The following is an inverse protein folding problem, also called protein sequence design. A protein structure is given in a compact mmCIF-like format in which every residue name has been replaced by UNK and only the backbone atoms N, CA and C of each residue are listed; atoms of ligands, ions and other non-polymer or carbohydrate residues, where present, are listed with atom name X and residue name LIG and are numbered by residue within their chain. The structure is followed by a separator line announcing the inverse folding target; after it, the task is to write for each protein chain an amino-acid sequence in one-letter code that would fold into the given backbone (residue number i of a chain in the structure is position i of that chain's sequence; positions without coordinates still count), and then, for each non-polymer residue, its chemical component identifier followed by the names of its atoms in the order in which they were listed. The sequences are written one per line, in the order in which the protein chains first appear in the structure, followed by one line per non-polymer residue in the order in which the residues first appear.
data_IF_743209342977
#
_entry.id   IF_743209342977
#
_cell.length_a   1.000
_cell.length_b   1.000
_cell.length_c   1.000
_cell.angle_alpha   90.00
_cell.angle_beta   90.00
_cell.angle_gamma   90.00
#
_symmetry.space_group_name_H-M   'P 1'
#
loop_
_entity.id
_entity.type
_entity.pdbx_description
1 polymer ?
#
# COMPACT_ATOMS: atom_id res chain seq x y z
N UNK A 1 -10.06 6.84 58.94
CA UNK A 1 -9.90 7.66 57.99
C UNK A 1 -10.06 6.71 57.16
N UNK A 2 -11.03 7.40 56.05
CA UNK A 2 -11.48 6.18 54.93
C UNK A 2 -9.97 7.02 54.01
N UNK A 3 -9.42 6.22 53.45
CA UNK A 3 -8.60 6.35 52.27
C UNK A 3 -8.94 7.04 51.22
N UNK A 4 -8.36 8.18 51.03
CA UNK A 4 -8.42 9.40 50.02
C UNK A 4 -8.22 8.42 48.37
N UNK A 5 -8.84 7.90 47.82
CA UNK A 5 -9.19 7.69 46.52
C UNK A 5 -8.41 8.85 45.94
N UNK A 6 -7.01 8.72 45.54
CA UNK A 6 -6.68 9.66 44.22
C UNK A 6 -7.54 9.58 43.14
N UNK A 7 -8.14 10.33 42.28
CA UNK A 7 -8.38 10.20 41.49
C UNK A 7 -7.88 10.03 39.92
N UNK A 8 -8.41 8.85 38.95
CA UNK A 8 -7.61 8.68 37.97
C UNK A 8 -7.07 10.01 37.11
N UNK A 9 -5.56 9.54 36.69
CA UNK A 9 -5.42 10.69 35.96
C UNK A 9 -6.35 11.01 34.71
N UNK A 10 -6.54 12.02 34.18
CA UNK A 10 -7.43 12.35 33.29
C UNK A 10 -6.85 11.50 31.90
N UNK A 11 -8.12 10.94 30.90
CA UNK A 11 -7.30 10.33 29.67
C UNK A 11 -6.12 11.26 29.07
N UNK A 12 -5.13 10.28 28.04
CA UNK A 12 -4.98 11.34 26.82
C UNK A 12 -5.65 11.90 26.43
N UNK A 13 -5.52 13.44 25.57
CA UNK A 13 -6.71 13.59 24.39
C UNK A 13 -5.87 14.61 23.12
N UNK A 14 -5.97 14.49 22.54
CA UNK A 14 -5.78 15.36 21.09
C UNK A 14 -6.30 16.33 20.62
N UNK A 15 -5.78 17.54 20.37
CA UNK A 15 -6.63 18.54 19.46
C UNK A 15 -6.63 18.11 18.09
N UNK A 16 -7.06 17.82 17.09
CA UNK A 16 -6.98 17.48 15.99
C UNK A 16 -7.74 18.63 15.05
N UNK A 17 -7.20 19.22 13.92
CA UNK A 17 -8.09 19.74 12.88
C UNK A 17 -8.95 18.25 11.85
N UNK A 18 -10.20 18.42 11.77
CA UNK A 18 -11.02 17.42 10.83
C UNK A 18 -11.35 18.44 9.83
N UNK A 19 -12.07 17.23 8.26
CA UNK A 19 -12.92 17.87 7.43
C UNK A 19 -14.17 17.70 7.81
N UNK A 20 -15.05 19.37 7.55
CA UNK A 20 -16.73 18.60 8.36
C UNK A 20 -17.16 17.70 7.48
N UNK A 21 -17.76 16.97 8.06
CA UNK A 21 -18.65 16.30 7.74
C UNK A 21 -19.13 16.08 6.28
N UNK A 22 -19.27 15.57 5.65
CA UNK A 22 -19.85 15.27 3.93
C UNK A 22 -21.50 15.49 3.76
N UNK A 23 -22.09 15.02 5.24
CA UNK A 23 -23.67 15.58 5.53
C UNK A 23 -23.78 16.82 6.23
N UNK A 24 -22.69 17.80 6.11
CA UNK A 24 -22.84 18.89 6.23
C UNK A 24 -22.75 19.81 5.15
N UNK A 25 -22.51 19.28 3.97
CA UNK A 25 -22.04 20.29 3.29
C UNK A 25 -22.93 19.96 1.89
N UNK A 26 -22.92 21.22 1.48
CA UNK A 26 -24.29 21.17 0.07
C UNK A 26 -23.20 20.83 -1.10
N UNK A 27 -24.25 19.82 -2.28
CA UNK A 27 -23.61 19.29 -3.09
C UNK A 27 -22.88 19.73 -4.08
N UNK A 28 -23.24 21.28 -3.74
CA UNK A 28 -22.08 22.46 -4.42
C UNK A 28 -21.11 22.23 -4.05
N UNK A 29 -20.37 22.52 -2.36
CA UNK A 29 -19.52 22.85 -1.85
C UNK A 29 -18.69 21.36 -2.47
N UNK A 30 -18.90 19.96 -1.54
CA UNK A 30 -18.66 18.97 -1.67
C UNK A 30 -17.54 19.19 -3.90
N UNK A 31 -18.76 19.66 -4.85
CA UNK A 31 -17.90 19.46 -6.04
C UNK A 31 -17.05 20.30 -5.95
N UNK A 32 -16.72 21.15 -5.34
CA UNK A 32 -15.96 22.47 -5.20
C UNK A 32 -14.66 21.72 -4.88
N UNK A 33 -14.83 21.17 -3.87
CA UNK A 33 -13.70 20.48 -2.70
C UNK A 33 -12.79 19.24 -3.16
N UNK A 34 -13.66 18.39 -4.44
CA UNK A 34 -13.32 17.25 -4.70
C UNK A 34 -12.45 18.05 -6.37
N UNK A 35 -12.91 19.15 -6.94
CA UNK A 35 -12.37 18.84 -8.17
C UNK A 35 -10.88 20.10 -8.12
N UNK A 36 -10.82 21.43 -7.40
CA UNK A 36 -9.21 21.43 -7.08
C UNK A 36 -8.85 22.25 -5.38
N UNK A 37 -7.85 22.24 -5.12
CA UNK A 37 -7.25 22.74 -4.02
C UNK A 37 -6.96 24.06 -4.57
N UNK A 38 -7.39 24.85 -3.13
CA UNK A 38 -7.47 26.54 -2.94
C UNK A 38 -7.06 26.50 -1.62
N UNK A 39 -5.73 27.50 -1.79
CA UNK A 39 -5.09 28.05 -0.43
C UNK A 39 -5.73 28.98 0.16
N UNK A 40 -6.55 29.96 -0.51
CA UNK A 40 -7.77 31.27 0.15
C UNK A 40 -8.97 30.65 0.15
N UNK A 41 -9.55 29.27 -0.34
CA UNK A 41 -10.64 28.60 0.15
C UNK A 41 -10.35 27.23 0.77
N UNK A 42 -9.60 27.19 1.34
CA UNK A 42 -9.37 25.25 2.36
C UNK A 42 -10.67 24.67 2.20
N UNK A 43 -10.41 23.29 2.35
CA UNK A 43 -11.43 22.41 2.65
C UNK A 43 -12.05 22.83 4.26
N UNK A 44 -13.22 23.23 4.40
CA UNK A 44 -14.00 23.41 5.29
C UNK A 44 -13.66 22.36 6.35
N UNK A 45 -12.98 23.51 7.96
CA UNK A 45 -12.39 21.67 8.76
C UNK A 45 -12.62 22.72 9.83
N UNK A 46 -12.76 21.74 11.27
CA UNK A 46 -12.94 22.36 12.61
C UNK A 46 -11.94 21.38 13.48
N UNK A 47 -11.52 22.20 14.31
CA UNK A 47 -10.68 21.40 15.97
C UNK A 47 -11.81 20.69 16.37
N UNK A 48 -11.34 19.43 16.43
CA UNK A 48 -11.86 18.84 17.94
C UNK A 48 -11.04 18.15 19.20
N UNK A 49 -11.70 17.68 20.16
CA UNK A 49 -10.93 17.38 21.02
C UNK A 49 -11.12 15.83 21.14
N UNK A 50 -10.26 14.59 20.80
CA UNK A 50 -10.41 13.35 20.68
C UNK A 50 -9.49 12.65 21.99
N UNK A 51 -10.03 11.61 22.09
CA UNK A 51 -8.83 10.76 23.26
C UNK A 51 -7.67 10.19 22.18
N UNK A 52 -6.69 9.90 22.82
CA UNK A 52 -5.42 9.59 21.90
C UNK A 52 -4.97 8.34 22.56
N UNK A 53 -4.56 7.32 22.38
CA UNK A 53 -3.48 6.48 22.96
C UNK A 53 -2.10 6.26 22.64
N UNK A 54 -1.18 6.42 23.49
CA UNK A 54 0.24 6.22 23.52
C UNK A 54 0.49 5.14 23.17
N UNK A 55 0.76 4.82 22.18
CA UNK A 55 1.81 3.98 21.51
C UNK A 55 3.05 3.25 21.92
N UNK A 56 3.47 3.77 22.64
CA UNK A 56 5.00 3.73 23.38
C UNK A 56 5.34 2.53 23.76
N UNK A 57 4.28 1.81 24.73
CA UNK A 57 4.36 0.69 25.77
C UNK A 57 4.20 -0.52 24.34
N UNK A 58 2.96 -0.13 24.16
CA UNK A 58 3.33 -1.37 22.65
C UNK A 58 4.46 -1.40 21.65
N UNK A 59 5.39 -0.28 20.80
CA UNK A 59 6.52 -0.26 20.12
C UNK A 59 7.42 -1.12 21.39
N UNK A 60 7.60 -1.04 22.68
CA UNK A 60 8.71 -1.35 23.23
C UNK A 60 8.58 -2.69 23.67
N UNK A 61 7.17 -2.97 23.53
CA UNK A 61 7.02 -4.64 23.71
C UNK A 61 6.86 -5.26 22.02
N UNK A 62 6.98 -4.91 20.58
CA UNK A 62 7.32 -4.99 19.99
C UNK A 62 6.35 -5.84 18.93
N UNK A 63 5.58 -4.37 19.24
CA UNK A 63 3.64 -4.81 18.31
C UNK A 63 3.22 -5.67 18.72
N UNK A 64 3.02 -6.07 19.76
CA UNK A 64 2.39 -8.08 19.51
C UNK A 64 3.13 -8.77 19.01
N UNK A 65 4.70 -8.80 18.24
CA UNK A 65 5.14 -9.86 17.52
C UNK A 65 4.27 -9.61 16.10
N UNK A 66 3.71 -8.16 15.80
CA UNK A 66 3.00 -8.68 14.47
C UNK A 66 4.38 -7.76 13.39
N UNK A 67 4.58 -8.07 12.21
CA UNK A 67 5.51 -7.65 11.50
C UNK A 67 5.14 -6.60 11.08
N UNK A 68 5.69 -5.27 9.94
CA UNK A 68 5.34 -4.29 9.43
C UNK A 68 3.98 -4.56 8.39
N UNK A 69 3.89 -5.43 7.70
CA UNK A 69 2.89 -6.20 6.51
C UNK A 69 1.53 -6.31 7.90
N UNK A 70 1.85 -7.14 8.59
CA UNK A 70 0.78 -7.67 9.28
C UNK A 70 0.07 -6.20 10.22
N UNK A 71 0.39 -5.61 10.88
CA UNK A 71 0.53 -4.38 11.41
C UNK A 71 -0.73 -3.32 10.42
N UNK A 72 0.20 -3.63 9.21
CA UNK A 72 -0.69 -2.83 7.50
C UNK A 72 -1.73 -2.86 7.45
N UNK A 73 -2.16 -4.39 7.58
CA UNK A 73 -3.31 -5.64 6.82
C UNK A 73 -4.30 -5.37 8.10
N UNK A 74 -4.21 -4.69 9.64
CA UNK A 74 -4.77 -5.36 10.77
C UNK A 74 -5.45 -3.63 10.40
N UNK A 75 -4.31 -2.05 10.65
CA UNK A 75 -5.17 -1.21 10.79
C UNK A 75 -4.87 0.05 10.17
N UNK A 76 -3.90 -0.22 8.78
CA UNK A 76 -3.80 0.32 7.91
C UNK A 76 -2.18 1.23 8.26
N UNK A 77 -2.03 0.98 9.37
CA UNK A 77 -0.41 1.70 9.85
C UNK A 77 0.67 0.65 10.50
N UNK A 78 1.76 0.79 10.53
CA UNK A 78 2.64 -0.08 11.13
C UNK A 78 3.44 1.01 11.83
N UNK A 79 4.03 0.95 13.17
CA UNK A 79 5.38 1.23 14.07
C UNK A 79 6.22 0.45 13.86
N UNK A 80 7.62 1.06 13.83
CA UNK A 80 9.09 -0.01 13.21
C UNK A 80 9.58 1.21 14.00
N UNK A 81 11.13 0.14 14.45
CA UNK A 81 12.60 0.43 14.99
C UNK A 81 13.08 0.01 14.11
N UNK A 82 13.41 0.93 13.35
CA UNK A 82 15.06 1.09 12.42
C UNK A 82 15.27 2.41 12.34
N UNK A 83 16.92 1.86 12.48
CA UNK A 83 18.54 3.27 11.99
C UNK A 83 18.43 3.34 10.49
N UNK A 84 18.47 4.52 10.43
CA UNK A 84 18.41 4.76 9.07
C UNK A 84 20.37 5.14 9.16
N UNK A 85 20.42 5.19 8.27
CA UNK A 85 22.48 5.25 7.75
C UNK A 85 22.78 6.40 7.17
N UNK A 86 21.24 7.15 6.96
CA UNK A 86 21.29 8.34 5.98
C UNK A 86 20.24 9.35 6.05
N UNK A 87 19.25 8.92 7.19
CA UNK A 87 19.15 10.25 7.55
C UNK A 87 19.57 11.26 8.85
N UNK A 88 20.41 12.48 8.68
CA UNK A 88 20.77 12.64 9.58
C UNK A 88 19.67 13.85 10.14
N UNK A 89 20.17 14.57 11.77
CA UNK A 89 19.39 15.32 12.22
C UNK A 89 19.40 16.31 12.05
N UNK A 90 19.74 16.78 10.95
CA UNK A 90 20.32 18.36 10.17
C UNK A 90 19.50 18.51 8.88
N UNK A 91 19.08 17.05 8.29
CA UNK A 91 18.27 16.57 7.54
C UNK A 91 18.55 16.38 6.05
N UNK A 92 17.95 16.06 4.64
CA UNK A 92 18.09 15.81 3.85
C UNK A 92 18.51 16.95 3.02
N UNK A 93 19.62 17.51 3.51
CA UNK A 93 20.01 18.72 2.79
C UNK A 93 20.58 19.01 1.25
N UNK A 94 20.83 17.40 0.85
CA UNK A 94 21.60 17.89 -0.18
C UNK A 94 20.98 16.75 -1.11
N UNK A 95 20.77 16.54 -2.87
CA UNK A 95 19.99 15.88 -3.66
C UNK A 95 20.93 14.27 -3.31
N UNK A 96 21.72 14.87 -2.84
CA UNK A 96 22.41 13.08 -2.83
C UNK A 96 22.41 13.00 -1.79
N UNK A 97 21.92 13.00 -0.20
CA UNK A 97 21.48 12.27 0.67
C UNK A 97 20.23 11.95 0.59
N UNK A 98 19.29 12.77 0.00
CA UNK A 98 17.85 12.86 -0.35
C UNK A 98 17.51 11.72 -1.08
N UNK A 99 18.69 11.40 -2.26
CA UNK A 99 18.54 10.10 -2.90
C UNK A 99 18.53 8.61 -2.37
N UNK A 100 20.22 8.73 -1.54
CA UNK A 100 20.49 8.03 -1.17
C UNK A 100 19.61 7.28 0.47
N UNK A 101 19.01 8.42 0.75
CA UNK A 101 17.56 8.09 1.84
C UNK A 101 16.31 7.29 1.51
N UNK A 102 16.14 7.73 -0.17
CA UNK A 102 15.41 7.10 -0.90
C UNK A 102 15.10 5.85 -0.95
N UNK A 103 16.69 5.38 -1.66
CA UNK A 103 17.07 3.99 -1.63
C UNK A 103 17.35 3.41 -0.41
N UNK A 104 17.46 3.57 0.53
CA UNK A 104 17.79 2.81 1.79
C UNK A 104 15.98 2.34 2.29
N UNK A 105 14.68 3.37 2.03
CA UNK A 105 13.52 3.39 2.21
C UNK A 105 12.91 2.29 1.35
N UNK A 106 13.72 2.07 0.16
CA UNK A 106 13.32 1.35 -0.90
C UNK A 106 13.97 -0.39 -0.66
N UNK A 107 15.18 -0.51 0.38
CA UNK A 107 15.71 -1.35 0.44
C UNK A 107 15.11 -1.89 1.53
N UNK A 108 14.66 -1.07 2.54
CA UNK A 108 13.81 -1.51 3.73
C UNK A 108 12.64 -2.19 3.46
N UNK A 109 11.66 -1.62 2.80
CA UNK A 109 10.40 -2.18 2.07
C UNK A 109 10.41 -3.03 1.33
N UNK A 110 11.23 -3.40 0.48
CA UNK A 110 11.90 -4.54 -0.03
C UNK A 110 12.17 -6.00 0.84
N UNK A 111 12.40 -5.84 1.96
CA UNK A 111 13.09 -6.75 2.80
C UNK A 111 11.92 -6.78 4.00
N UNK A 112 10.81 -5.36 4.63
CA UNK A 112 10.53 -5.86 5.76
C UNK A 112 8.98 -6.29 5.29
N UNK A 113 8.34 -5.93 3.86
CA UNK A 113 7.38 -6.18 3.12
C UNK A 113 7.40 -7.39 2.41
N UNK A 114 8.60 -8.08 1.52
CA UNK A 114 8.81 -8.86 0.62
C UNK A 114 7.97 -8.01 -0.46
N UNK A 115 8.23 -7.10 -0.65
CA UNK A 115 8.26 -6.47 -2.12
C UNK A 115 9.08 -6.59 -3.16
N UNK A 116 8.52 -7.13 -4.47
CA UNK A 116 9.38 -7.43 -5.57
C UNK A 116 10.24 -6.24 -6.10
N UNK A 117 9.53 -4.65 -5.59
CA UNK A 117 10.26 -3.65 -6.36
C UNK A 117 9.61 -2.45 -5.91
N UNK A 118 10.34 -1.91 -4.88
CA UNK A 118 9.97 -0.35 -4.67
C UNK A 118 10.24 1.13 -5.66
N UNK A 119 9.33 1.48 -5.64
CA UNK A 119 9.69 3.23 -6.29
C UNK A 119 9.75 4.29 -5.33
N UNK A 120 10.45 4.76 -4.82
CA UNK A 120 10.31 6.22 -4.23
C UNK A 120 9.76 7.07 -4.70
N UNK A 121 8.89 7.81 -4.78
CA UNK A 121 8.03 8.62 -5.30
C UNK A 121 8.22 10.41 -5.24
N UNK A 122 8.49 10.79 -3.87
CA UNK A 122 8.94 12.34 -3.64
C UNK A 122 9.40 11.47 -1.89
N UNK A 123 9.72 12.54 -1.62
CA UNK A 123 10.07 13.16 -0.43
C UNK A 123 10.52 14.36 0.70
N UNK A 124 9.46 14.36 1.47
CA UNK A 124 9.08 15.93 1.95
C UNK A 124 9.57 15.83 3.28
N UNK A 125 10.41 17.17 3.36
CA UNK A 125 11.04 17.37 5.30
C UNK A 125 9.68 18.42 5.32
N UNK A 126 8.77 17.99 6.52
CA UNK A 126 8.23 18.61 7.00
C UNK A 126 8.83 19.18 8.54
N UNK A 127 8.76 20.81 9.02
CA UNK A 127 9.51 21.58 10.15
C UNK A 127 8.45 21.96 11.01
N UNK A 128 7.57 22.32 12.02
CA UNK A 128 7.04 22.63 12.97
C UNK A 128 7.36 24.11 13.20
N UNK A 129 8.29 24.59 13.03
CA UNK A 129 9.14 26.07 13.23
C UNK A 129 9.52 26.98 12.26
N UNK A 130 9.96 26.26 11.17
CA UNK A 130 10.32 26.95 9.80
C UNK A 130 9.56 26.54 8.57
N UNK A 131 8.86 25.67 8.81
CA UNK A 131 7.92 24.81 7.89
C UNK A 131 6.84 26.09 6.94
N UNK A 132 7.38 26.04 5.46
CA UNK A 132 6.72 26.96 4.73
C UNK A 132 5.10 26.21 4.42
N UNK A 133 3.71 26.90 4.32
CA UNK A 133 2.41 26.52 3.60
C UNK A 133 2.62 26.35 2.58
N UNK A 134 1.76 25.23 2.29
CA UNK A 134 1.16 25.32 0.90
C UNK A 134 0.67 26.35 0.44
N UNK A 135 0.93 26.58 -0.88
CA UNK A 135 0.09 28.05 -1.14
C UNK A 135 -0.54 27.64 -2.29
N UNK A 136 0.53 26.72 -3.11
CA UNK A 136 -0.24 26.13 -4.34
C UNK A 136 -0.49 24.86 -4.65
N UNK A 137 -1.39 24.26 -5.31
CA UNK A 137 -1.75 22.84 -5.48
C UNK A 137 -0.68 22.64 -7.06
N UNK A 138 -0.16 21.39 -7.25
CA UNK A 138 0.48 21.24 -8.24
C UNK A 138 0.69 19.93 -8.54
N UNK A 139 -0.24 19.12 -9.56
CA UNK A 139 -0.15 17.78 -9.41
C UNK A 139 1.10 17.21 -9.67
N UNK A 140 1.64 16.68 -8.89
CA UNK A 140 3.00 15.37 -8.73
C UNK A 140 2.64 14.33 -9.71
N UNK A 141 2.91 14.37 -11.49
CA UNK A 141 3.14 13.51 -12.42
C UNK A 141 4.16 12.88 -12.52
N UNK A 142 5.40 13.15 -11.89
CA UNK A 142 6.60 12.27 -12.29
C UNK A 142 6.74 12.13 -10.73
N UNK A 143 7.88 10.86 -10.65
CA UNK A 143 9.14 11.08 -9.89
C UNK A 143 10.09 12.24 -9.42
N UNK A 144 9.91 12.91 -8.74
CA UNK A 144 11.08 14.17 -8.29
C UNK A 144 12.26 13.50 -8.21
N UNK A 145 13.35 14.54 -8.99
CA UNK A 145 14.41 14.24 -9.02
C UNK A 145 15.68 15.81 -8.69
N UNK A 146 16.54 15.39 -8.54
CA UNK A 146 17.01 16.65 -8.33
C UNK A 146 17.02 17.79 -7.43
N UNK A 147 16.02 17.06 -6.00
CA UNK A 147 15.22 17.67 -5.20
C UNK A 147 15.97 17.38 -3.78
N UNK A 148 16.12 18.37 -3.08
CA UNK A 148 16.83 18.92 -1.97
C UNK A 148 15.77 18.59 -1.03
N UNK A 149 15.34 17.89 -0.34
CA UNK A 149 13.78 18.46 0.91
C UNK A 149 13.90 18.93 1.79
N UNK A 150 15.05 18.95 2.42
CA UNK A 150 15.32 20.18 3.29
C UNK A 150 15.60 21.49 3.27
N UNK A 151 15.77 21.88 1.51
CA UNK A 151 16.11 23.05 1.37
C UNK A 151 14.58 24.26 1.42
N UNK A 152 13.32 23.46 0.85
CA UNK A 152 12.74 23.81 1.35
C UNK A 152 11.39 23.02 2.18
N UNK A 153 11.83 23.27 3.51
CA UNK A 153 10.69 22.52 4.39
C UNK A 153 9.47 22.71 4.48
N UNK A 154 8.79 21.88 4.40
CA UNK A 154 6.86 22.04 4.37
C UNK A 154 6.31 22.53 5.94
N UNK A 155 5.41 23.10 6.41
CA UNK A 155 4.63 23.18 7.33
C UNK A 155 4.24 21.41 7.89
N UNK A 156 3.76 21.39 9.36
CA UNK A 156 3.49 20.20 9.47
C UNK A 156 2.10 19.52 9.02
N UNK A 157 2.01 19.14 8.66
CA UNK A 157 0.48 18.65 8.43
C UNK A 157 -1.11 18.64 9.25
N UNK A 158 -1.39 19.51 9.68
CA UNK A 158 -2.20 20.20 10.68
C UNK A 158 -3.90 19.90 10.47
N UNK A 159 -4.00 19.01 9.33
CA UNK A 159 -5.72 18.46 8.87
C UNK A 159 -5.35 16.99 8.97
N UNK A 160 -6.22 16.45 9.52
CA UNK A 160 -6.44 14.92 9.14
C UNK A 160 -6.73 14.53 8.25
N UNK A 161 -6.09 13.52 7.05
CA UNK A 161 -6.23 13.31 5.90
C UNK A 161 -5.75 11.62 5.27
N UNK A 162 -5.88 11.38 4.49
CA UNK A 162 -5.58 10.55 3.88
C UNK A 162 -4.85 10.65 2.41
N UNK A 163 -3.43 10.74 1.82
CA UNK A 163 -2.65 11.33 1.04
C UNK A 163 -3.04 11.25 -0.19
N UNK A 164 -3.84 9.79 -0.82
CA UNK A 164 -4.29 9.56 -2.13
C UNK A 164 -6.07 9.09 -1.98
N UNK A 165 -6.45 9.06 -2.60
CA UNK A 165 -7.61 8.36 -3.31
C UNK A 165 -7.39 7.10 -4.17
N UNK A 166 -7.80 6.39 -4.55
CA UNK A 166 -7.82 5.43 -5.47
C UNK A 166 -7.58 5.80 -6.89
N UNK A 167 -8.21 7.03 -7.36
CA UNK A 167 -8.48 7.78 -8.84
C UNK A 167 -7.27 7.87 -9.12
N UNK A 168 -6.48 9.11 -7.83
CA UNK A 168 -5.24 9.31 -8.00
C UNK A 168 -3.62 8.63 -7.89
N UNK A 169 -4.18 7.20 -6.53
CA UNK A 169 -3.47 6.25 -6.46
C UNK A 169 -3.21 5.44 -8.15
N UNK A 170 -4.16 5.34 -8.32
CA UNK A 170 -3.78 4.46 -9.16
C UNK A 170 -3.15 4.90 -11.35
N UNK A 171 -3.49 6.31 -11.21
CA UNK A 171 -2.75 7.33 -11.91
C UNK A 171 -0.88 7.39 -11.72
N UNK A 172 -0.45 7.91 -10.83
CA UNK A 172 0.70 7.94 -10.27
C UNK A 172 1.81 6.66 -10.43
N UNK A 173 0.89 5.47 -10.07
CA UNK A 173 1.10 4.18 -9.31
C UNK A 173 1.60 3.89 -11.41
N UNK A 174 0.63 4.29 -12.28
CA UNK A 174 0.73 4.11 -13.53
C UNK A 174 1.85 4.60 -14.50
N UNK A 175 2.33 6.31 -13.46
CA UNK A 175 3.00 6.98 -14.19
C UNK A 175 4.79 6.71 -13.64
N UNK A 176 4.45 5.62 -12.68
CA UNK A 176 6.03 5.41 -11.75
C UNK A 176 6.33 4.76 -12.87
N UNK A 177 5.52 3.16 -12.61
CA UNK A 177 5.81 1.80 -13.11
C UNK A 177 5.45 1.17 -14.19
N UNK A 178 4.44 2.08 -15.26
CA UNK A 178 3.99 1.50 -16.35
C UNK A 178 2.56 1.66 -16.52
N UNK A 179 1.95 2.18 -17.84
CA UNK A 179 0.90 1.93 -17.96
C UNK A 179 0.17 0.66 -17.56
N UNK A 180 1.18 -0.67 -17.60
CA UNK A 180 0.94 -2.31 -17.69
C UNK A 180 1.00 -2.53 -15.96
N UNK A 181 1.31 -1.43 -15.45
CA UNK A 181 1.79 -1.78 -13.72
C UNK A 181 0.34 -2.55 -12.95
N UNK A 182 -0.70 -2.31 -13.48
CA UNK A 182 -1.63 -3.07 -12.73
C UNK A 182 -1.57 -4.50 -13.46
N UNK A 183 -1.57 -4.60 -14.14
CA UNK A 183 -1.64 -6.22 -15.45
C UNK A 183 -0.28 -7.27 -14.89
N UNK A 184 1.53 -6.26 -14.48
CA UNK A 184 2.18 -7.00 -14.52
C UNK A 184 2.38 -7.24 -13.04
N UNK A 185 1.36 -6.92 -11.62
CA UNK A 185 1.76 -6.84 -10.19
C UNK A 185 0.75 -7.23 -9.97
N UNK A 186 0.58 -8.17 -8.94
CA UNK A 186 -0.46 -8.86 -7.99
C UNK A 186 -1.05 -8.09 -7.20
N UNK A 187 -0.13 -7.39 -6.68
CA UNK A 187 -0.42 -6.21 -5.31
C UNK A 187 0.57 -5.17 -5.91
N UNK A 188 -0.40 -4.00 -5.89
CA UNK A 188 0.31 -2.74 -6.13
C UNK A 188 -0.04 -1.65 -4.80
N UNK A 189 0.68 -1.01 -3.99
CA UNK A 189 0.68 -0.38 -2.66
C UNK A 189 1.29 1.04 -2.47
N UNK A 190 0.88 1.83 -2.32
CA UNK A 190 1.18 3.04 -1.66
C UNK A 190 1.40 3.38 -0.52
N UNK A 191 2.71 3.34 0.12
CA UNK A 191 2.38 3.19 1.45
C UNK A 191 3.91 4.33 2.05
N UNK A 192 3.48 5.41 2.23
CA UNK A 192 4.72 6.13 2.96
C UNK A 192 5.24 5.84 4.14
N UNK A 193 6.58 6.39 4.10
CA UNK A 193 7.27 6.12 5.71
C UNK A 193 7.67 7.54 6.15
N UNK A 194 7.29 7.70 7.56
CA UNK A 194 6.92 9.03 8.33
C UNK A 194 8.10 9.03 9.32
N UNK A 195 9.41 9.41 9.17
CA UNK A 195 10.37 9.46 10.14
C UNK A 195 10.72 10.58 11.12
N UNK A 196 11.04 10.80 12.51
CA UNK A 196 11.58 12.32 12.85
C UNK A 196 13.04 12.20 12.46
N UNK A 197 13.54 13.24 12.21
CA UNK A 197 14.87 13.52 11.91
C UNK A 197 15.68 13.73 12.90
N UNK A 198 15.07 14.71 13.90
CA UNK A 198 15.36 14.89 15.32
C UNK A 198 14.76 13.89 16.48
N UNK A 199 14.96 13.96 17.72
CA UNK A 199 14.26 13.23 18.39
C UNK A 199 14.79 13.83 19.80
N UNK A 200 13.86 13.41 20.89
CA UNK A 200 12.71 13.36 20.72
C UNK A 200 11.77 14.34 20.18
N UNK A 201 10.56 14.06 19.16
CA UNK A 201 9.74 14.51 19.05
C UNK A 201 8.54 14.81 20.10
N UNK A 202 8.85 16.41 20.67
CA UNK A 202 7.50 16.67 21.83
C UNK A 202 6.85 17.73 21.67
N UNK A 203 6.59 18.21 20.10
CA UNK A 203 5.82 18.87 19.61
C UNK A 203 5.44 18.47 18.45
N UNK A 204 3.59 18.65 18.02
CA UNK A 204 3.48 18.16 17.50
C UNK A 204 3.59 17.02 16.54
N UNK A 205 3.44 15.72 17.52
CA UNK A 205 3.87 14.43 16.85
C UNK A 205 2.80 13.83 16.13
N UNK A 206 2.88 12.94 15.07
CA UNK A 206 2.29 12.45 14.47
C UNK A 206 0.92 11.48 14.99
N UNK A 207 -0.06 11.72 14.51
CA UNK A 207 -1.34 11.17 15.09
C UNK A 207 -1.78 10.20 13.90
N UNK A 208 -2.15 8.58 14.12
CA UNK A 208 -2.45 7.93 13.04
C UNK A 208 -3.70 7.62 13.78
N UNK A 209 -4.74 6.98 12.83
CA UNK A 209 -6.22 6.20 12.81
C UNK A 209 -6.54 5.25 12.44
N UNK A 210 -6.50 4.17 13.39
CA UNK A 210 -6.89 2.84 13.18
C UNK A 210 -7.71 2.70 12.33
N UNK A 211 -7.93 1.95 11.35
CA UNK A 211 -8.81 1.97 9.85
C UNK A 211 -9.78 1.29 10.24
N UNK A 212 -9.92 0.26 11.52
CA UNK A 212 -11.20 -0.81 11.40
C UNK A 212 -11.73 0.35 12.47
N UNK A 213 -11.51 1.05 12.91
CA UNK A 213 -12.73 2.43 13.58
C UNK A 213 -13.05 3.41 12.51
N UNK A 214 -12.99 3.21 10.99
CA UNK A 214 -13.34 4.38 10.56
C UNK A 214 -14.41 3.86 9.74
N UNK A 215 -15.15 4.77 9.65
CA UNK A 215 -16.67 4.49 8.71
C UNK A 215 -16.24 5.58 7.30
N UNK A 216 -16.18 4.50 6.43
CA UNK A 216 -15.94 4.67 5.10
C UNK A 216 -16.79 6.10 4.15
N UNK A 217 -17.76 5.73 4.88
CA UNK A 217 -19.45 6.79 4.26
C UNK A 217 -19.04 7.77 4.83
N UNK A 218 -19.48 7.87 6.36
CA UNK A 218 -19.60 9.02 7.04
C UNK A 218 -17.94 10.06 7.71
N UNK A 219 -16.99 9.18 7.41
CA UNK A 219 -16.08 9.96 7.81
C UNK A 219 -14.95 10.62 6.64
N UNK A 220 -15.53 9.77 5.74
CA UNK A 220 -13.89 10.47 4.73
C UNK A 220 -14.68 11.09 3.33
N UNK A 221 -14.08 12.26 3.41
CA UNK A 221 -14.01 13.75 2.44
C UNK A 221 -13.23 12.97 0.89
N UNK A 222 -13.93 12.95 -0.29
CA UNK A 222 -13.26 13.36 -0.96
C UNK A 222 -12.63 14.52 -1.39
N UNK A 223 -11.44 15.10 -1.88
CA UNK A 223 -10.96 16.26 -1.87
C UNK A 223 -9.71 16.44 -2.98
N UNK A 224 -9.55 17.64 -3.72
CA UNK A 224 -8.21 17.53 -4.27
C UNK A 224 -7.39 18.19 -3.17
N UNK A 225 -6.42 18.01 -2.72
CA UNK A 225 -5.18 18.11 -2.24
C UNK A 225 -4.24 19.11 -2.96
N UNK A 226 -2.92 19.29 -2.34
CA UNK A 226 -2.35 20.17 -3.13
C UNK A 226 -0.98 19.46 -4.18
N UNK A 227 -0.83 18.08 -4.26
CA UNK A 227 -0.52 17.17 -4.89
C UNK A 227 -1.16 16.38 -5.85
N UNK A 228 -2.13 16.31 -5.40
CA UNK A 228 -2.80 15.54 -6.22
C UNK A 228 -5.03 15.30 -5.31
N UNK A 229 -5.51 14.52 -5.69
CA UNK A 229 -7.07 14.11 -5.30
C UNK A 229 -6.02 13.19 -3.75
N UNK A 230 -7.47 13.53 -2.27
CA UNK A 230 -6.96 12.91 -1.76
C UNK A 230 -8.33 12.55 -0.71
N UNK A 231 -8.05 11.98 0.28
CA UNK A 231 -9.22 12.10 1.87
C UNK A 231 -8.81 12.69 2.72
N UNK A 232 -9.63 13.83 2.74
CA UNK A 232 -10.04 14.55 4.46
C UNK A 232 -10.58 13.10 5.04
N UNK A 233 -10.31 13.58 6.07
CA UNK A 233 -10.88 12.71 8.02
C UNK A 233 -11.96 14.02 8.63
N UNK A 234 -13.29 12.72 8.77
CA UNK A 234 -14.43 13.83 9.55
C UNK A 234 -14.19 13.24 10.93
N UNK A 235 -14.18 13.90 12.12
CA UNK A 235 -14.12 13.70 13.30
C UNK A 235 -15.59 12.61 13.83
N UNK A 236 -15.15 10.93 14.43
CA UNK A 236 -16.12 10.59 14.56
C UNK A 236 -15.97 9.80 16.04
N UNK A 237 -16.79 9.54 17.16
CA UNK A 237 -16.84 9.20 18.44
C UNK A 237 -16.38 7.48 18.75
N UNK A 238 -16.29 7.19 17.46
CA UNK A 238 -15.77 5.37 17.20
C UNK A 238 -14.39 5.44 17.04
N UNK A 239 -13.70 6.57 16.35
CA UNK A 239 -12.50 6.37 15.65
C UNK A 239 -11.35 6.06 17.11
N UNK A 240 -10.43 5.55 16.83
CA UNK A 240 -9.18 5.34 17.79
C UNK A 240 -7.98 6.23 16.67
N UNK A 241 -7.62 6.88 17.89
CA UNK A 241 -6.29 7.89 17.32
C UNK A 241 -5.31 7.38 18.76
N UNK A 242 -4.32 6.93 17.70
CA UNK A 242 -2.77 6.69 18.44
C UNK A 242 -1.49 7.49 17.94
N UNK A 243 -0.82 7.54 18.76
CA UNK A 243 0.41 8.20 18.65
C UNK A 243 1.90 7.71 19.44
N UNK A 244 3.58 8.03 19.38
CA UNK A 244 4.18 7.73 19.94
C UNK A 244 4.64 8.68 20.87
N UNK A 245 4.60 8.53 22.33
CA UNK A 245 5.40 9.48 23.06
C UNK A 245 6.64 9.41 22.43
N UNK A 246 7.30 10.89 22.72
CA UNK A 246 8.84 10.88 22.59
C UNK A 246 9.51 10.50 21.19
N UNK A 247 9.01 10.22 20.17
CA UNK A 247 9.37 9.60 19.43
C UNK A 247 10.76 9.62 18.64
N UNK A 248 11.60 8.91 18.16
CA UNK A 248 12.82 9.22 18.25
C UNK A 248 13.75 8.84 16.70
N UNK A 249 14.47 8.93 16.25
CA UNK A 249 15.15 9.02 14.91
C UNK A 249 14.89 7.35 14.36
N UNK A 250 15.19 6.25 15.61
CA UNK A 250 15.67 5.15 14.71
C UNK A 250 14.04 4.41 15.37
N UNK A 251 12.84 5.58 14.45
CA UNK A 251 11.66 5.14 14.93
C UNK A 251 11.11 5.78 13.92
N UNK A 252 10.23 4.89 13.39
CA UNK A 252 9.36 5.12 11.74
C UNK A 252 7.72 4.67 11.93
N UNK A 253 6.91 5.31 11.51
CA UNK A 253 5.75 4.69 10.90
C UNK A 253 5.74 4.67 9.31
N UNK A 254 5.20 3.59 9.27
CA UNK A 254 4.60 2.79 7.93
C UNK A 254 3.57 3.60 7.56
N UNK A 255 2.56 4.24 6.92
CA UNK A 255 0.93 4.48 6.45
C UNK A 255 0.71 4.04 5.23
N UNK A 256 0.14 3.28 4.86
CA UNK A 256 -0.64 2.72 3.81
C UNK A 256 -1.78 4.00 3.55
N UNK A 257 -1.65 4.46 1.91
CA UNK A 257 -2.35 5.39 1.63
C UNK A 257 -3.21 4.53 0.67
N UNK A 258 -2.80 3.60 -0.04
CA UNK A 258 -3.60 2.61 -1.21
C UNK A 258 -3.34 1.78 -1.11
N UNK A 259 -4.34 0.62 -1.34
CA UNK A 259 -3.76 -0.72 -1.87
C UNK A 259 -4.71 -1.30 -2.78
N UNK A 260 -4.09 -2.01 -4.10
CA UNK A 260 -4.59 -2.58 -5.13
C UNK A 260 -5.81 -3.65 -4.67
N UNK A 261 -5.45 -4.42 -3.89
CA UNK A 261 -6.75 -5.32 -3.23
C UNK A 261 -7.93 -4.75 -2.72
N UNK A 262 -7.47 -3.42 -2.09
CA UNK A 262 -9.13 -2.40 -1.67
C UNK A 262 -10.06 -3.77 -0.94
N UNK A 263 -8.79 -3.98 0.49
CA UNK A 263 -9.72 -5.01 1.67
C UNK A 263 -9.97 -6.01 1.01
N UNK A 264 -9.93 -7.24 -0.01
CA UNK A 264 -10.93 -8.10 -0.26
C UNK A 264 -10.97 -8.73 0.58
N UNK A 265 -9.73 -8.85 1.27
CA UNK A 265 -9.43 -10.03 2.39
C UNK A 265 -9.90 -9.20 4.04
N UNK A 266 -10.64 -8.25 4.20
CA UNK A 266 -10.90 -7.60 5.12
C UNK A 266 -9.56 -7.06 5.64
N UNK A 267 -8.35 -6.19 4.74
CA UNK A 267 -7.41 -5.14 5.13
C UNK A 267 -8.05 -4.20 5.14
N UNK A 268 -7.00 -3.25 6.08
CA UNK A 268 -7.08 -1.80 5.78
C UNK A 268 -6.83 -1.48 4.88
N UNK A 269 -7.50 -0.31 4.14
CA UNK A 269 -7.69 0.20 2.87
C UNK A 269 -6.25 1.29 2.79
N UNK A 270 -6.29 2.24 4.21
CA UNK A 270 -5.71 3.17 4.68
C UNK A 270 -5.81 3.96 5.86
N UNK A 271 -4.72 4.94 6.32
CA UNK A 271 -4.35 4.91 7.63
C UNK A 271 -4.85 6.91 7.55
N UNK A 272 -5.43 7.28 7.72
CA UNK A 272 -6.12 8.71 8.68
C UNK A 272 -4.43 9.12 9.52
N UNK A 273 -4.10 10.29 8.84
CA UNK A 273 -2.99 10.59 9.77
C UNK A 273 -3.27 12.37 9.90
N UNK A 274 -2.26 12.74 11.18
CA UNK A 274 -2.14 14.30 11.25
C UNK A 274 -1.21 14.56 12.28
N UNK A 275 -0.44 15.71 11.95
CA UNK A 275 -0.30 16.59 13.51
C UNK A 275 -0.74 17.21 14.41
N UNK A 276 -0.87 16.89 15.35
CA UNK A 276 -1.52 17.34 16.67
C UNK A 276 -1.20 18.10 17.83
N UNK A 277 -2.03 18.54 18.69
CA UNK A 277 -1.68 18.95 19.94
C UNK A 277 -1.78 17.64 20.89
N UNK A 278 -1.17 17.18 21.52
CA UNK A 278 -1.64 15.93 23.01
C UNK A 278 -1.73 16.92 23.95
N UNK A 279 -2.48 16.71 24.79
CA UNK A 279 -3.05 17.82 26.04
C UNK A 279 -2.72 16.39 27.18
N UNK A 280 -2.56 16.62 28.58
CA UNK A 280 -2.57 15.67 29.34
C UNK A 280 -1.01 14.67 29.54
N UNK A 281 -0.56 15.14 28.34
CA UNK A 281 1.00 13.98 28.37
C UNK A 281 1.97 14.48 29.58
N UNK A 282 1.63 15.14 30.78
CA UNK A 282 2.19 15.24 32.14
C UNK A 282 1.99 14.23 32.99
N UNK A 283 0.73 13.60 32.00
CA UNK A 283 0.80 12.07 33.36
C UNK A 283 1.79 10.82 32.78
N UNK A 284 2.36 11.18 31.80
CA UNK A 284 3.32 10.04 31.02
C UNK A 284 4.49 10.24 31.83
N UNK A 285 4.76 10.69 32.71
CA UNK A 285 6.05 11.33 33.25
C UNK A 285 7.36 11.16 32.26
N UNK A 286 7.24 12.00 31.25
CA UNK A 286 8.65 11.78 30.47
C UNK A 286 9.70 12.78 30.69
N UNK A 287 10.81 12.15 30.55
CA UNK A 287 11.48 13.31 30.90
C UNK A 287 11.48 14.64 30.21
N UNK A 288 12.13 15.36 31.68
CA UNK A 288 11.76 16.71 31.30
C UNK A 288 13.15 17.22 31.16
N UNK A 289 14.16 17.10 31.30
CA UNK A 289 15.86 17.30 30.43
C UNK A 289 16.12 17.43 29.63
N UNK A 290 14.47 16.97 28.21
CA UNK A 290 15.10 16.67 27.00
C UNK A 290 14.56 18.46 26.38
N UNK A 291 15.76 18.91 25.21
CA UNK A 291 15.94 20.12 24.66
C UNK A 291 14.41 19.81 23.63
N UNK A 292 13.54 20.82 23.91
CA UNK A 292 12.37 21.14 23.16
C UNK A 292 12.63 22.15 21.97
N UNK A 293 12.87 21.25 20.92
CA UNK A 293 12.95 21.36 19.32
C UNK A 293 11.84 21.32 18.70
N UNK A 294 11.46 22.21 17.55
CA UNK A 294 10.53 21.87 17.07
C UNK A 294 10.58 20.86 16.23
N UNK A 295 9.58 19.95 15.87
CA UNK A 295 9.72 18.81 14.78
C UNK A 295 10.15 19.38 13.87
N UNK A 296 11.12 18.00 12.91
CA UNK A 296 11.24 17.69 11.87
C UNK A 296 11.31 16.38 11.78
N UNK A 297 10.74 16.34 10.72
CA UNK A 297 10.59 14.76 10.21
C UNK A 297 10.83 15.02 8.92
N UNK A 298 10.53 13.67 8.20
CA UNK A 298 10.73 13.28 6.64
C UNK A 298 9.38 12.07 6.38
N UNK A 299 9.13 11.94 5.36
CA UNK A 299 8.13 11.36 5.05
C UNK A 299 8.16 11.21 3.52
N UNK A 300 8.50 9.87 2.91
CA UNK A 300 8.75 9.54 1.94
C UNK A 300 7.65 8.43 0.86
N UNK A 301 7.13 9.21 -0.12
CA UNK A 301 6.21 8.07 -0.30
C UNK A 301 6.50 6.89 -1.96
N UNK A 302 6.18 5.69 -1.00
CA UNK A 302 6.95 4.61 -1.83
C UNK A 302 6.02 3.80 -2.39
N UNK A 303 5.78 3.54 -3.58
CA UNK A 303 5.22 2.10 -4.57
C UNK A 303 5.71 0.93 -4.52
N UNK A 304 4.88 0.10 -3.52
CA UNK A 304 5.11 -0.94 -3.30
C UNK A 304 4.57 -2.47 -4.12
N UNK A 305 5.67 -2.67 -4.96
CA UNK A 305 4.92 -3.19 -6.06
C UNK A 305 5.60 -5.18 -5.80
N UNK A 306 4.17 -5.43 -5.75
CA UNK A 306 4.86 -7.59 -5.75
C UNK A 306 3.98 -8.35 -7.31
N UNK A 307 5.28 -8.81 -7.36
CA UNK A 307 4.76 -9.61 -8.90
C UNK A 307 3.78 -10.81 -8.20
N UNK A 308 3.25 -10.77 -9.89
CA UNK A 308 2.07 -12.43 -9.51
C UNK A 308 3.10 -13.35 -9.42
N UNK A 309 3.16 -14.19 -8.46
CA UNK A 309 4.19 -15.45 -7.88
C UNK A 309 4.50 -16.38 -9.65
N UNK A 310 3.17 -16.08 -10.13
CA UNK A 310 3.40 -16.77 -11.76
C UNK A 310 3.98 -16.03 -12.61
N UNK A 311 4.07 -14.74 -12.77
CA UNK A 311 4.85 -13.71 -13.47
C UNK A 311 6.53 -13.76 -12.82
N UNK A 312 6.70 -14.11 -11.66
CA UNK A 312 8.32 -14.59 -11.14
C UNK A 312 8.44 -16.15 -12.26
N UNK A 313 7.53 -16.91 -12.19
CA UNK A 313 8.20 -18.02 -12.86
C UNK A 313 7.67 -17.47 -14.45
N UNK A 314 6.83 -17.17 -14.91
CA UNK A 314 7.18 -16.61 -16.28
C UNK A 314 8.09 -15.61 -17.40
N UNK A 315 9.01 -15.15 -16.36
CA UNK A 315 10.22 -13.86 -16.36
C UNK A 315 11.21 -14.14 -15.77
N UNK A 316 11.81 -15.13 -15.57
CA UNK A 316 13.24 -15.66 -14.98
C UNK A 316 13.89 -15.65 -16.95
N UNK A 317 14.47 -15.22 -16.66
CA UNK A 317 15.81 -15.07 -17.96
C UNK A 317 15.86 -16.79 -18.15
N UNK A 318 15.60 -17.28 -19.04
CA UNK A 318 16.33 -18.92 -19.29
C UNK A 318 17.78 -18.77 -19.06
N UNK A 319 17.88 -19.27 -18.19
CA UNK A 319 19.42 -20.28 -17.60
C UNK A 319 19.79 -21.17 -18.71
N UNK A 320 20.44 -20.96 -19.86
CA UNK A 320 21.21 -22.26 -20.73
C UNK A 320 21.96 -23.12 -20.44
N UNK A 321 22.26 -23.23 -18.97
CA UNK A 321 23.30 -23.33 -18.31
C UNK A 321 22.72 -24.67 -17.41
N UNK A 322 21.38 -24.39 -17.11
CA UNK A 322 20.62 -25.17 -15.82
C UNK A 322 20.32 -26.85 -15.93
N UNK A 323 20.79 -27.34 -17.27
CA UNK A 323 20.50 -28.41 -17.60
C UNK A 323 20.94 -29.29 -18.72
N UNK A 324 21.85 -29.25 -18.63
CA UNK A 324 23.15 -30.08 -19.50
C UNK A 324 22.98 -31.56 -18.56
N UNK A 325 22.00 -31.77 -19.66
CA UNK A 325 21.23 -33.29 -19.57
C UNK A 325 20.60 -33.97 -21.03
N UNK A 326 20.72 -34.20 -21.59
CA UNK A 326 20.56 -35.12 -23.31
C UNK A 326 20.01 -34.39 -24.51
N UNK A 327 20.58 -34.43 -25.68
CA UNK A 327 20.28 -34.25 -26.32
C UNK A 327 19.02 -34.08 -27.28
N UNK A 328 18.54 -33.30 -28.10
CA UNK A 328 18.08 -33.68 -29.74
C UNK A 328 17.65 -32.14 -30.39
N UNK A 329 18.26 -32.33 -31.51
CA UNK A 329 18.04 -31.28 -32.38
C UNK A 329 16.57 -30.53 -33.25
N UNK A 330 16.34 -29.57 -32.72
CA UNK A 330 15.26 -29.12 -33.39
C UNK A 330 15.86 -27.77 -34.43
N UNK A 331 15.44 -28.00 -35.87
CA UNK A 331 16.32 -26.86 -36.93
C UNK A 331 14.66 -26.26 -36.62
N UNK A 332 14.87 -25.00 -36.97
CA UNK A 332 13.71 -23.63 -37.23
C UNK A 332 13.20 -23.69 -38.41
N UNK A 333 12.17 -24.49 -38.79
CA UNK A 333 11.86 -23.84 -40.01
C UNK A 333 10.73 -22.96 -40.28
N UNK A 334 10.26 -21.86 -40.76
CA UNK A 334 9.67 -20.62 -40.76
C UNK A 334 8.73 -21.19 -42.21
N UNK A 335 7.05 -20.47 -41.07
CA UNK A 335 6.08 -20.59 -42.32
C UNK A 335 4.85 -21.61 -41.63
N UNK A 336 4.09 -21.25 -41.02
CA UNK A 336 2.50 -21.41 -41.98
C UNK A 336 1.56 -20.66 -40.85
N UNK A 337 0.41 -19.46 -41.90
CA UNK A 337 0.03 -18.66 -41.60
C UNK A 337 -1.60 -19.60 -41.82
N UNK A 338 -2.13 -19.27 -40.38
CA UNK A 338 -4.15 -19.21 -40.49
C UNK A 338 -4.96 -19.21 -39.80
N UNK A 339 -5.96 -18.58 -39.48
CA UNK A 339 -7.13 -18.87 -38.82
C UNK A 339 -7.06 -18.37 -37.68
N UNK A 340 -7.85 -17.17 -36.90
CA UNK A 340 -7.91 -16.72 -36.05
C UNK A 340 -9.77 -17.33 -35.64
N UNK A 341 -9.44 -18.38 -34.46
CA UNK A 341 -10.75 -18.67 -34.28
C UNK A 341 -10.82 -18.19 -32.69
N UNK A 342 -11.80 -17.56 -31.85
CA UNK A 342 -12.21 -16.78 -30.92
C UNK A 342 -11.16 -17.04 -29.42
N UNK A 343 -10.89 -16.03 -29.24
CA UNK A 343 -9.76 -16.04 -28.18
C UNK A 343 -10.72 -16.64 -26.69
N UNK A 344 -11.57 -17.29 -26.74
CA UNK A 344 -11.92 -18.19 -25.46
C UNK A 344 -11.45 -19.46 -24.59
N UNK A 345 -11.25 -18.88 -23.66
CA UNK A 345 -10.87 -19.74 -22.98
C UNK A 345 -11.73 -21.12 -22.42
N UNK A 346 -11.40 -22.09 -22.92
CA UNK A 346 -12.83 -23.48 -22.62
C UNK A 346 -12.47 -24.29 -21.40
N UNK A 347 -12.87 -24.36 -20.58
CA UNK A 347 -12.67 -25.38 -19.22
C UNK A 347 -13.32 -26.27 -19.24
N UNK A 348 -13.12 -27.53 -19.89
CA UNK A 348 -14.35 -29.16 -19.90
C UNK A 348 -13.83 -29.96 -18.80
N UNK A 349 -14.85 -30.58 -18.60
CA UNK A 349 -14.82 -31.79 -17.36
C UNK A 349 -15.01 -32.80 -18.47
N UNK A 350 -14.58 -33.86 -18.60
CA UNK A 350 -14.75 -35.34 -18.94
C UNK A 350 -14.80 -36.54 -17.52
N UNK A 351 -15.55 -37.55 -17.91
CA UNK A 351 -15.73 -38.82 -17.02
C UNK A 351 -14.36 -39.53 -17.44
N UNK A 352 -13.35 -39.66 -16.56
CA UNK A 352 -11.96 -40.66 -16.80
C UNK A 352 -12.46 -42.38 -16.90
N UNK A 353 -12.85 -42.66 -15.35
CA UNK A 353 -13.27 -44.19 -14.87
C UNK A 353 -14.09 -44.20 -13.77
N UNK A 354 -15.51 -44.88 -13.73
CA UNK A 354 -16.26 -44.18 -12.74
C UNK A 354 -17.04 -43.02 -12.43
N UNK A 355 -16.39 -43.05 -10.64
CA UNK A 355 -16.86 -41.39 -10.04
C UNK A 355 -15.52 -40.71 -10.65
N UNK A 356 -14.31 -41.19 -11.27
CA UNK A 356 -13.16 -40.45 -11.58
C UNK A 356 -13.45 -39.24 -12.82
N UNK A 357 -13.04 -38.14 -12.45
CA UNK A 357 -13.16 -37.37 -13.54
C UNK A 357 -11.96 -36.62 -14.20
N UNK A 358 -11.56 -35.79 -14.70
CA UNK A 358 -10.29 -35.32 -15.58
C UNK A 358 -10.92 -33.74 -16.03
N UNK A 359 -10.39 -32.84 -15.78
CA UNK A 359 -10.53 -31.38 -15.73
C UNK A 359 -9.77 -30.33 -17.14
N UNK A 360 -10.04 -29.74 -18.49
CA UNK A 360 -9.14 -30.14 -19.49
C UNK A 360 -8.65 -27.69 -19.70
N UNK A 361 -8.11 -27.61 -19.80
CA UNK A 361 -7.95 -25.93 -19.83
C UNK A 361 -7.21 -26.21 -21.69
N UNK A 362 -7.92 -25.84 -22.71
CA UNK A 362 -7.56 -25.27 -23.74
C UNK A 362 -7.94 -23.70 -24.12
N UNK A 363 -7.03 -23.58 -25.26
CA UNK A 363 -7.41 -22.23 -26.40
C UNK A 363 -6.20 -20.91 -24.46
N UNK A 364 -5.56 -21.59 -24.14
CA UNK A 364 -4.62 -20.78 -23.39
C UNK A 364 -4.01 -19.89 -24.48
N UNK A 365 -3.99 -18.62 -24.13
CA UNK A 365 -3.27 -17.40 -24.70
C UNK A 365 -1.67 -17.87 -24.92
N UNK A 366 -0.55 -17.33 -26.34
CA UNK A 366 0.65 -18.02 -26.41
C UNK A 366 1.40 -17.07 -25.88
N UNK A 367 0.99 -16.06 -25.57
CA UNK A 367 1.40 -15.44 -24.10
C UNK A 367 1.99 -16.18 -22.30
N UNK A 368 1.28 -16.93 -22.45
CA UNK A 368 0.93 -18.06 -21.52
C UNK A 368 1.78 -19.64 -21.65
N UNK A 369 2.76 -20.08 -20.62
CA UNK A 369 3.41 -21.30 -20.80
C UNK A 369 2.52 -22.23 -20.11
N UNK A 370 1.81 -23.11 -21.21
CA UNK A 370 0.96 -24.14 -20.05
C UNK A 370 1.78 -24.85 -19.06
N UNK A 371 3.63 -25.16 -19.59
CA UNK A 371 4.40 -26.13 -18.33
C UNK A 371 4.67 -25.12 -17.30
N UNK A 372 4.48 -23.98 -17.06
CA UNK A 372 4.47 -23.50 -16.12
C UNK A 372 2.86 -22.81 -15.11
N UNK A 373 1.86 -22.80 -15.80
CA UNK A 373 0.79 -23.19 -15.50
C UNK A 373 0.29 -24.87 -14.76
N UNK A 374 0.28 -25.26 -15.38
CA UNK A 374 0.32 -26.85 -14.76
C UNK A 374 0.83 -26.74 -13.56
N UNK A 375 2.53 -26.53 -13.72
CA UNK A 375 2.89 -26.65 -11.85
C UNK A 375 2.48 -25.88 -11.04
N UNK A 376 1.78 -24.85 -11.25
CA UNK A 376 0.57 -23.98 -10.67
C UNK A 376 -0.31 -24.91 -10.13
N UNK A 377 -1.20 -24.92 -10.90
CA UNK A 377 -2.12 -25.67 -10.39
C UNK A 377 -2.29 -27.02 -9.48
N UNK A 378 -0.81 -27.61 -10.03
CA UNK A 378 -0.49 -29.16 -8.98
C UNK A 378 -0.23 -28.77 -7.71
N UNK A 379 0.27 -27.54 -7.29
CA UNK A 379 0.70 -27.33 -6.10
C UNK A 379 -0.48 -26.45 -5.32
N UNK A 380 -1.51 -25.81 -5.98
CA UNK A 380 -2.64 -25.02 -5.37
C UNK A 380 -3.62 -26.05 -4.89
N UNK A 381 -3.94 -27.19 -6.69
CA UNK A 381 -5.33 -27.70 -6.64
C UNK A 381 -4.92 -29.43 -5.99
N UNK A 382 -3.50 -29.30 -5.43
CA UNK A 382 -3.31 -31.03 -4.61
C UNK A 382 -3.61 -32.22 -5.64
N UNK A 383 -3.30 -31.49 -7.07
CA UNK A 383 -3.94 -32.72 -7.89
C UNK A 383 -2.54 -32.49 -9.07
N UNK A 384 -3.08 -34.47 -9.39
CA UNK A 384 -1.58 -34.49 -10.77
C UNK A 384 -2.18 -34.32 -11.44
N UNK A 385 -1.35 -33.53 -13.16
CA UNK A 385 -1.91 -33.40 -14.54
C UNK A 385 -0.53 -33.29 -15.57
N UNK A 386 -0.84 -33.49 -16.70
CA UNK A 386 -0.04 -33.42 -17.83
C UNK A 386 -0.58 -32.49 -19.09
N UNK A 387 0.34 -32.11 -19.72
CA UNK A 387 0.28 -30.98 -20.84
C UNK A 387 0.38 -31.81 -21.83
N UNK A 388 -0.91 -31.72 -22.41
CA UNK A 388 -0.81 -32.67 -23.94
C UNK A 388 -0.73 -31.87 -25.27
N UNK A 389 -0.44 -31.91 -26.58
CA UNK A 389 -0.60 -31.66 -27.88
C UNK A 389 -1.61 -32.06 -28.57
N UNK A 390 -2.87 -31.43 -28.71
CA UNK A 390 -3.46 -31.65 -29.77
C UNK A 390 -3.45 -31.23 -31.12
N UNK A 391 -3.84 -31.60 -31.63
CA UNK A 391 -3.67 -31.28 -33.19
C UNK A 391 -4.94 -30.21 -33.87
N UNK A 392 -6.46 -29.86 -32.98
CA UNK A 392 -7.03 -28.97 -33.18
C UNK A 392 -6.84 -27.49 -32.28
N UNK A 393 -6.44 -27.57 -31.09
CA UNK A 393 -6.56 -27.28 -29.81
C UNK A 393 -5.13 -26.46 -29.41
N UNK A 394 -3.86 -27.03 -30.07
CA UNK A 394 -2.87 -26.93 -29.59
C UNK A 394 -2.43 -27.73 -28.16
N UNK A 395 -1.82 -26.83 -27.57
CA UNK A 395 -1.47 -26.98 -26.21
C UNK A 395 -2.16 -27.17 -24.79
N UNK A 396 -3.12 -28.25 -24.34
CA UNK A 396 -3.95 -28.37 -23.40
C UNK A 396 -3.57 -29.09 -22.17
N UNK A 397 -4.08 -28.35 -21.05
CA UNK A 397 -3.59 -28.78 -19.74
C UNK A 397 -4.54 -29.76 -19.18
N UNK A 398 -4.26 -31.17 -18.43
CA UNK A 398 -5.21 -31.81 -18.34
C UNK A 398 -4.67 -32.02 -16.81
N UNK A 399 -6.12 -31.92 -15.66
CA UNK A 399 -5.80 -31.98 -14.09
C UNK A 399 -6.90 -33.42 -14.00
N UNK A 400 -6.29 -34.14 -13.22
CA UNK A 400 -7.12 -35.09 -12.13
C UNK A 400 -8.00 -33.96 -11.22
N UNK A 401 -9.48 -34.34 -11.74
CA UNK A 401 -10.77 -34.27 -10.59
C UNK A 401 -11.05 -33.50 -11.18
N UNK A 402 -12.36 -32.58 -10.51
CA UNK A 402 -13.37 -32.02 -11.01
C UNK A 402 -12.49 -30.51 -10.09
N UNK A 403 -12.06 -29.41 -11.48
CA UNK A 403 -11.29 -28.27 -10.71
C UNK A 403 -11.55 -27.00 -11.47
N UNK A 404 -13.01 -27.36 -12.30
CA UNK A 404 -13.59 -25.94 -12.74
C UNK A 404 -13.34 -25.32 -11.95
N UNK A 405 -14.12 -25.01 -11.21
CA UNK A 405 -14.34 -23.64 -10.33
C UNK A 405 -13.06 -23.40 -9.96
N UNK A 406 -11.61 -23.67 -9.74
CA UNK A 406 -10.89 -23.58 -8.96
C UNK A 406 -9.89 -22.74 -10.32
N UNK A 407 -10.03 -23.76 -10.95
CA UNK A 407 -9.11 -22.44 -12.57
C UNK A 407 -9.99 -21.93 -12.59
N UNK A 408 -11.12 -21.57 -13.04
CA UNK A 408 -11.54 -20.29 -12.92
C UNK A 408 -11.53 -19.14 -12.32
N UNK A 409 -11.11 -19.23 -10.61
CA UNK A 409 -10.95 -18.15 -9.68
C UNK A 409 -9.30 -17.90 -9.70
N UNK A 410 -8.50 -19.04 -10.14
CA UNK A 410 -7.37 -18.41 -10.26
C UNK A 410 -6.80 -17.80 -11.44
N UNK A 411 -8.01 -18.04 -12.20
CA UNK A 411 -7.69 -17.29 -14.00
C UNK A 411 -8.36 -15.89 -13.97
N UNK A 412 -9.34 -15.60 -12.99
CA UNK A 412 -10.08 -14.33 -13.15
C UNK A 412 -8.95 -13.68 -11.98
N UNK A 413 -8.42 -14.24 -10.73
CA UNK A 413 -7.11 -13.47 -9.92
C UNK A 413 -6.48 -13.20 -10.37
N UNK A 414 -5.42 -13.84 -11.91
CA UNK A 414 -4.49 -13.70 -12.67
C UNK A 414 -5.01 -12.34 -14.11
N UNK A 415 -6.29 -11.96 -14.10
CA UNK A 415 -6.71 -11.01 -14.61
C UNK A 415 -7.33 -11.02 -15.62
N UNK A 416 -7.11 -12.51 -15.88
CA UNK A 416 -8.34 -13.18 -17.40
C UNK A 416 -10.07 -12.28 -17.60
N UNK A 417 -10.58 -11.28 -18.08
CA UNK A 417 -11.55 -11.24 -17.79
C UNK A 417 -12.38 -12.32 -17.89
N UNK A 418 -13.56 -12.69 -17.38
CA UNK A 418 -14.59 -13.85 -16.98
C UNK A 418 -15.44 -14.11 -18.02
N UNK A 419 -15.62 -13.01 -18.97
CA UNK A 419 -16.34 -13.49 -19.97
C UNK A 419 -15.58 -13.88 -21.09
N UNK A 420 -14.30 -14.28 -21.05
CA UNK A 420 -13.41 -14.96 -22.13
C UNK A 420 -13.11 -16.17 -21.46
N UNK A 421 -13.80 -16.48 -20.31
CA UNK A 421 -13.89 -18.41 -20.34
C UNK A 421 -14.94 -19.16 -19.94
N UNK A 422 -15.29 -19.75 -20.82
CA UNK A 422 -16.23 -20.83 -21.12
C UNK A 422 -15.87 -22.25 -20.85
N UNK A 423 -16.68 -22.51 -19.28
CA UNK A 423 -17.05 -23.57 -17.86
C UNK A 423 -17.88 -24.53 -19.41
N UNK A 424 -17.39 -25.92 -19.97
CA UNK A 424 -18.37 -26.84 -20.47
C UNK A 424 -18.14 -27.67 -19.70
N UNK A 425 -19.35 -28.39 -19.55
CA UNK A 425 -19.42 -30.47 -18.91
C UNK A 425 -20.70 -30.34 -18.04
N UNK A 426 -20.98 -31.31 -17.51
CA UNK A 426 -22.29 -31.92 -16.93
C UNK A 426 -22.27 -30.82 -15.16
#
# INVERSE_FOLDING_TARGET
MPGLVTPSPPPLEAVINFAVPKSELTPAQQAKISAQFDADDPVPSRKATVPIVDLREELEAGMGGLGPAEQLDARGYAVIKNTSEIAPSTGLATVAATEAYKAECCALFEDSLGASKVIAWNAVVRDAGEGQQDVKGTQQLKVEKEFASASAPKAVAGFAHVDQDEEYARTIIKRAAGEDAFEKYSRLQIINIWRPLRGPVTNHPLAVCDFSTLDVEQDILHMAGSYGTAYGVSSSADQRWGYVSNMMPHEAYLLRCFDSQQGRHGEALYAGHVACTVLNEEQLQLDHDVVHVPRRSVEVRLFVLHDSSVYQLLNKPYDAFADEGADEDVQVDDKLAKKQQADYIHIRIQQRNGRKTITTLSGVPTEYDPKKLLKAFKKEFACNGSVEEHEEHGKVIQLQGDQRQKIMEMLIEEGIGKETIKMHGF
#
